data_IF_427701863324
#
_entry.id   IF_427701863324
#
_cell.length_a   1.000
_cell.length_b   1.000
_cell.length_c   1.000
_cell.angle_alpha   90.00
_cell.angle_beta   90.00
_cell.angle_gamma   90.00
#
_symmetry.space_group_name_H-M   'P 1'
#
loop_
_entity.id
_entity.type
_entity.pdbx_description
1 polymer ?
#
# COMPACT_ATOMS: atom_id res chain seq x y z
N UNK A 1 32.90 12.71 -25.48
CA UNK A 1 32.97 11.38 -24.66
C UNK A 1 32.03 9.98 -25.97
N UNK A 2 32.58 9.30 -26.34
CA UNK A 2 32.65 8.02 -26.81
C UNK A 2 31.02 7.48 -26.59
N UNK A 3 30.10 7.55 -27.53
CA UNK A 3 28.55 7.23 -27.07
C UNK A 3 28.86 5.55 -27.47
N UNK A 4 28.69 4.51 -26.53
CA UNK A 4 28.53 3.30 -26.41
C UNK A 4 26.69 2.72 -26.66
N UNK A 5 27.03 1.38 -26.93
CA UNK A 5 25.66 0.60 -27.37
C UNK A 5 25.79 -0.27 -26.06
N UNK A 6 24.36 -1.04 -25.63
CA UNK A 6 24.54 -2.39 -24.52
C UNK A 6 23.01 -2.74 -25.01
N UNK A 7 23.03 -4.11 -24.99
CA UNK A 7 21.60 -4.59 -25.00
C UNK A 7 21.73 -5.91 -23.99
N UNK A 8 20.62 -6.29 -23.14
CA UNK A 8 20.06 -6.79 -22.49
C UNK A 8 18.81 -7.48 -22.69
N UNK A 9 18.39 -8.64 -22.30
CA UNK A 9 17.13 -9.50 -22.18
C UNK A 9 16.80 -9.41 -20.68
N UNK A 10 15.56 -8.89 -20.83
CA UNK A 10 14.62 -9.05 -19.90
C UNK A 10 13.86 -10.11 -19.92
N UNK A 11 13.48 -11.22 -19.02
CA UNK A 11 12.44 -12.20 -18.83
C UNK A 11 11.01 -12.15 -18.11
N UNK A 12 10.06 -12.20 -18.76
CA UNK A 12 8.99 -11.69 -17.90
C UNK A 12 7.95 -13.35 -18.48
N UNK A 13 7.58 -13.54 -16.95
CA UNK A 13 6.52 -14.94 -16.56
C UNK A 13 4.95 -14.55 -17.52
N UNK A 14 4.84 -13.38 -17.55
CA UNK A 14 3.28 -13.20 -18.74
C UNK A 14 3.01 -11.97 -19.05
N UNK A 15 2.32 -12.13 -19.98
CA UNK A 15 2.00 -10.52 -19.99
C UNK A 15 1.36 -9.38 -19.22
N UNK A 16 0.66 -10.04 -17.93
CA UNK A 16 0.61 -8.52 -16.69
C UNK A 16 1.75 -8.06 -16.56
N UNK A 17 2.99 -9.78 -15.97
CA UNK A 17 4.32 -8.44 -15.56
C UNK A 17 4.82 -7.85 -16.88
N UNK A 18 4.64 -8.15 -18.28
CA UNK A 18 5.43 -7.40 -19.43
C UNK A 18 4.53 -5.99 -19.35
N UNK A 19 3.51 -5.95 -19.28
CA UNK A 19 2.77 -4.61 -19.04
C UNK A 19 3.26 -3.72 -18.23
N UNK A 20 3.07 -4.07 -16.92
CA UNK A 20 3.65 -3.45 -15.20
C UNK A 20 5.21 -2.67 -15.69
N UNK A 21 6.02 -4.40 -16.34
CA UNK A 21 7.40 -3.46 -16.46
C UNK A 21 7.47 -2.44 -17.16
N UNK A 22 6.58 -2.30 -18.40
CA UNK A 22 7.11 -1.44 -19.36
C UNK A 22 6.28 -0.06 -18.96
N UNK A 23 5.47 -0.09 -18.21
CA UNK A 23 4.35 1.03 -17.71
C UNK A 23 5.75 1.84 -16.34
N UNK A 24 6.41 1.15 -16.00
CA UNK A 24 8.01 1.75 -14.73
C UNK A 24 8.75 2.04 -15.78
N UNK A 25 8.68 1.19 -16.47
CA UNK A 25 10.44 2.18 -17.49
C UNK A 25 9.92 3.06 -18.28
N UNK A 26 8.90 3.44 -18.66
CA UNK A 26 7.97 4.29 -18.95
C UNK A 26 8.59 5.29 -18.32
N UNK A 27 8.11 5.61 -17.11
CA UNK A 27 8.42 6.41 -16.13
C UNK A 27 9.73 6.84 -15.39
N UNK A 28 10.76 6.04 -16.16
CA UNK A 28 12.34 6.02 -15.61
C UNK A 28 12.82 7.33 -16.59
N UNK A 29 13.05 8.19 -16.17
CA UNK A 29 13.80 9.36 -16.71
C UNK A 29 15.62 9.47 -16.08
N UNK A 30 15.88 9.01 -17.98
CA UNK A 30 17.46 8.81 -17.58
C UNK A 30 18.29 9.51 -18.67
N UNK A 31 19.53 10.14 -18.49
CA UNK A 31 19.93 10.63 -19.74
C UNK A 31 20.67 9.30 -20.74
N UNK A 32 20.38 8.06 -20.32
CA UNK A 32 20.69 7.13 -21.66
C UNK A 32 19.16 6.96 -22.27
N UNK A 33 19.12 6.61 -23.88
CA UNK A 33 18.55 6.42 -25.04
C UNK A 33 17.97 4.68 -24.53
N UNK A 34 16.47 4.71 -24.29
CA UNK A 34 16.19 3.11 -23.98
C UNK A 34 15.22 2.35 -24.96
N UNK A 35 15.72 1.78 -26.04
CA UNK A 35 14.65 1.39 -27.07
C UNK A 35 14.17 -0.51 -26.69
N UNK A 36 13.11 -0.80 -26.12
CA UNK A 36 12.73 -2.07 -25.87
C UNK A 36 11.72 -2.86 -27.45
N UNK A 37 11.81 -4.06 -27.54
CA UNK A 37 11.56 -4.82 -28.70
C UNK A 37 11.23 -5.68 -27.78
N UNK A 38 9.54 -6.28 -27.91
CA UNK A 38 9.25 -8.11 -27.40
C UNK A 38 9.15 -8.62 -28.30
N UNK A 39 9.72 -9.97 -27.47
CA UNK A 39 8.66 -11.08 -28.37
C UNK A 39 9.10 -12.16 -27.73
N UNK A 40 7.34 -12.43 -27.31
CA UNK A 40 7.12 -13.63 -26.58
C UNK A 40 7.44 -12.75 -25.15
N UNK A 41 8.16 -13.87 -24.58
CA UNK A 41 8.16 -13.17 -23.16
C UNK A 41 9.36 -12.65 -22.73
N UNK A 42 9.92 -11.84 -24.16
CA UNK A 42 11.69 -11.77 -23.81
C UNK A 42 11.57 -10.32 -24.50
N UNK A 43 12.11 -9.91 -23.60
CA UNK A 43 12.17 -8.02 -23.63
C UNK A 43 13.87 -7.60 -24.29
N UNK A 44 13.79 -7.66 -25.05
CA UNK A 44 15.33 -7.18 -25.62
C UNK A 44 15.52 -5.32 -25.69
N UNK A 45 15.81 -5.01 -24.66
CA UNK A 45 16.29 -3.69 -24.12
C UNK A 45 17.91 -3.02 -24.74
N UNK A 46 17.14 -2.05 -25.23
CA UNK A 46 18.91 -1.63 -25.77
C UNK A 46 18.64 -0.27 -25.33
N UNK A 47 20.03 0.03 -24.81
CA UNK A 47 20.47 0.90 -24.09
C UNK A 47 21.96 1.85 -24.81
N UNK A 48 21.55 3.39 -24.91
CA UNK A 48 22.66 4.02 -25.78
C UNK A 48 22.90 5.36 -25.14
N UNK A 49 24.28 5.85 -24.64
CA UNK A 49 24.40 6.67 -23.43
C UNK A 49 25.99 6.73 -23.51
N UNK A 50 26.69 7.37 -22.41
CA UNK A 50 28.02 7.16 -21.87
C UNK A 50 28.33 5.74 -20.87
N UNK A 51 29.34 5.16 -21.17
CA UNK A 51 29.88 3.95 -20.08
C UNK A 51 29.23 4.14 -19.00
N UNK A 52 28.92 5.29 -18.19
CA UNK A 52 28.33 5.11 -17.03
C UNK A 52 26.78 5.41 -16.85
N UNK A 53 26.04 6.15 -17.92
CA UNK A 53 24.40 6.19 -18.05
C UNK A 53 24.32 4.67 -18.50
N UNK A 54 24.83 3.92 -18.98
CA UNK A 54 24.32 3.32 -19.47
C UNK A 54 24.49 1.77 -18.20
N UNK A 55 25.36 1.74 -17.31
CA UNK A 55 25.46 1.06 -16.41
C UNK A 55 24.57 1.56 -15.27
N UNK A 56 23.82 2.48 -15.04
CA UNK A 56 22.98 2.94 -14.14
C UNK A 56 22.00 2.57 -14.76
N UNK A 57 21.25 2.90 -15.81
CA UNK A 57 20.00 2.70 -16.52
C UNK A 57 19.99 1.05 -16.36
N UNK A 58 20.64 0.15 -16.09
CA UNK A 58 20.92 -1.16 -16.92
C UNK A 58 20.87 -1.49 -15.15
N UNK A 59 21.26 -1.21 -13.89
CA UNK A 59 20.91 -1.65 -12.91
C UNK A 59 19.65 -0.92 -12.35
N UNK A 60 19.38 0.05 -12.61
CA UNK A 60 17.23 0.86 -12.79
C UNK A 60 16.75 -0.33 -13.03
N UNK A 61 16.96 -0.80 -14.86
CA UNK A 61 16.08 -1.56 -15.40
C UNK A 61 15.73 -2.95 -14.52
N UNK A 62 16.98 -3.54 -14.20
CA UNK A 62 17.08 -4.67 -13.34
C UNK A 62 16.09 -4.58 -11.65
N UNK A 63 16.15 -3.17 -11.18
CA UNK A 63 15.58 -2.95 -10.15
C UNK A 63 14.28 -3.01 -10.35
N UNK A 64 13.26 -2.12 -11.49
CA UNK A 64 12.06 -1.92 -11.78
C UNK A 64 11.79 -3.33 -11.94
N UNK A 65 12.54 -4.59 -12.61
CA UNK A 65 11.96 -5.93 -12.88
C UNK A 65 11.71 -7.00 -11.62
N UNK A 66 12.73 -6.32 -10.48
CA UNK A 66 12.97 -6.63 -9.86
C UNK A 66 11.51 -6.56 -8.82
N UNK A 67 11.22 -5.51 -8.74
CA UNK A 67 10.32 -4.50 -7.71
C UNK A 67 8.91 -4.82 -8.36
N UNK A 68 8.16 -5.41 -9.70
CA UNK A 68 7.39 -5.60 -10.50
C UNK A 68 6.99 -7.07 -9.89
N UNK A 69 8.41 -7.88 -10.38
CA UNK A 69 8.16 -9.38 -10.03
C UNK A 69 7.31 -9.26 -8.79
N UNK A 70 7.91 -8.50 -7.40
CA UNK A 70 7.44 -9.09 -5.71
C UNK A 70 6.50 -8.36 -5.69
N UNK A 71 5.81 -7.34 -6.48
CA UNK A 71 4.76 -7.00 -6.23
C UNK A 71 3.47 -8.21 -6.85
N UNK A 72 4.02 -8.93 -7.98
CA UNK A 72 2.61 -8.97 -8.54
C UNK A 72 2.93 -10.32 -8.08
N UNK A 73 4.14 -11.26 -7.62
CA UNK A 73 4.16 -12.77 -7.31
C UNK A 73 4.96 -12.55 -5.95
N UNK A 74 3.87 -13.75 -5.02
CA UNK A 74 4.98 -13.94 -3.41
C UNK A 74 6.23 -14.59 -3.85
N UNK A 75 6.67 -14.47 -2.61
CA UNK A 75 7.94 -14.79 -2.20
C UNK A 75 7.64 -16.64 -1.53
N UNK A 76 9.01 -17.38 -1.53
CA UNK A 76 8.25 -18.67 -1.28
C UNK A 76 7.45 -18.94 -0.01
N UNK A 77 7.26 -17.84 1.20
CA UNK A 77 7.09 -18.00 2.00
C UNK A 77 5.53 -17.49 1.76
N UNK A 78 5.24 -16.86 0.74
CA UNK A 78 3.60 -16.00 0.19
C UNK A 78 3.25 -14.85 0.92
N UNK A 79 4.65 -14.15 0.69
CA UNK A 79 4.77 -12.63 0.77
C UNK A 79 5.20 -11.74 -0.41
N UNK A 80 4.31 -10.57 -0.30
CA UNK A 80 4.13 -9.83 -1.94
C UNK A 80 4.68 -8.37 -1.19
N UNK A 81 5.58 -7.84 -1.87
CA UNK A 81 6.38 -6.82 -1.45
C UNK A 81 6.18 -4.94 -2.56
N UNK A 82 5.61 -4.72 -2.49
CA UNK A 82 5.37 -3.00 -2.79
C UNK A 82 5.73 -2.01 -2.28
N UNK A 83 6.06 -0.61 -3.01
CA UNK A 83 6.37 0.70 -2.07
C UNK A 83 5.07 1.22 -1.73
N UNK A 84 4.64 1.50 -0.83
CA UNK A 84 3.66 2.52 0.05
C UNK A 84 3.21 3.64 -1.17
N UNK A 85 4.05 4.48 -1.72
CA UNK A 85 3.92 4.95 -2.46
C UNK A 85 3.38 4.80 -4.17
N UNK A 86 3.51 4.07 -3.99
CA UNK A 86 3.01 3.12 -5.45
C UNK A 86 1.62 2.69 -5.28
N UNK A 87 1.86 2.34 -4.24
CA UNK A 87 0.02 1.90 -3.45
C UNK A 87 -0.72 2.95 -3.19
N UNK A 88 -0.19 4.00 -2.72
CA UNK A 88 -1.32 5.42 -2.80
C UNK A 88 -1.76 6.19 -3.79
N UNK A 89 -0.80 6.30 -4.87
CA UNK A 89 -0.67 6.70 -6.51
C UNK A 89 -1.88 5.62 -6.80
N UNK A 90 -1.75 4.59 -7.19
CA UNK A 90 -2.71 3.58 -8.01
C UNK A 90 -4.15 3.95 -7.03
N UNK A 91 -4.36 3.42 -5.72
CA UNK A 91 -5.54 3.59 -5.30
C UNK A 91 -6.07 5.19 -5.27
N UNK A 92 -5.05 5.91 -5.59
CA UNK A 92 -5.66 7.60 -5.27
C UNK A 92 -5.97 8.09 -4.03
N UNK A 93 -5.69 6.77 -3.05
CA UNK A 93 -5.86 7.56 -1.52
C UNK A 93 -5.02 8.61 -1.11
N UNK A 94 -4.78 8.78 0.56
CA UNK A 94 -3.78 9.21 0.84
C UNK A 94 -4.19 8.64 2.49
N UNK A 95 -3.99 7.58 2.74
CA UNK A 95 -4.10 7.09 4.23
C UNK A 95 -2.93 6.51 4.33
N UNK A 96 -2.99 6.85 6.04
CA UNK A 96 -1.32 6.69 6.71
C UNK A 96 -1.06 5.27 6.57
N UNK A 97 0.32 5.17 7.07
CA UNK A 97 1.08 3.84 6.99
C UNK A 97 0.68 2.82 8.13
N UNK A 98 -0.05 3.60 9.50
CA UNK A 98 -0.45 3.18 10.45
C UNK A 98 -1.32 2.77 10.57
N UNK A 99 -2.67 3.05 9.72
CA UNK A 99 -3.63 3.04 9.51
C UNK A 99 -3.74 1.15 8.55
N UNK A 100 -2.53 1.53 7.44
CA UNK A 100 -2.54 0.04 6.92
C UNK A 100 -2.65 -0.78 7.55
N UNK A 101 -1.51 -0.84 8.14
CA UNK A 101 -0.61 -1.83 8.88
C UNK A 101 -1.61 -2.48 9.82
N UNK A 102 -2.27 -1.32 11.10
CA UNK A 102 -3.24 -2.12 11.71
C UNK A 102 -4.53 -2.46 11.14
N UNK A 103 -4.86 -2.38 10.01
CA UNK A 103 -5.77 -3.08 9.04
C UNK A 103 -5.33 -4.40 8.89
N UNK A 104 -4.26 -4.64 8.15
CA UNK A 104 -3.65 -5.89 8.04
C UNK A 104 -3.76 -6.84 9.12
N UNK A 105 -3.13 -6.05 10.05
CA UNK A 105 -2.76 -7.10 11.26
C UNK A 105 -3.92 -7.60 11.58
N UNK A 106 -5.22 -6.50 11.73
CA UNK A 106 -7.06 -7.11 12.30
C UNK A 106 -7.19 -8.20 11.24
N UNK A 107 -7.26 -8.36 9.97
CA UNK A 107 -7.62 -8.69 9.11
C UNK A 107 -7.00 -10.27 9.16
N UNK A 108 -5.63 -10.32 9.97
CA UNK A 108 -4.76 -11.65 10.11
C UNK A 108 -3.91 -11.73 9.00
N UNK A 109 -3.35 -10.66 8.31
CA UNK A 109 -2.50 -10.89 7.01
C UNK A 109 -1.13 -10.77 7.96
N UNK A 110 -0.47 -11.10 7.15
CA UNK A 110 1.48 -10.52 7.23
C UNK A 110 1.44 -9.66 6.99
N UNK A 111 1.81 -8.82 7.90
CA UNK A 111 2.61 -7.00 7.48
C UNK A 111 3.49 -6.60 8.38
N UNK A 112 4.47 -6.40 6.97
CA UNK A 112 6.10 -5.41 7.69
C UNK A 112 6.04 -4.61 6.98
N UNK A 113 6.47 -3.45 7.48
CA UNK A 113 7.12 -2.11 6.75
C UNK A 113 8.95 -2.22 6.92
N UNK A 114 9.67 -2.09 6.23
CA UNK A 114 10.94 -2.38 5.69
C UNK A 114 11.47 -1.78 4.81
N UNK A 115 12.43 -0.61 4.72
CA UNK A 115 12.92 0.42 4.02
C UNK A 115 11.85 1.15 2.82
N UNK A 116 10.60 1.69 3.53
CA UNK A 116 9.62 2.13 2.47
C UNK A 116 9.04 1.17 1.75
N UNK A 117 8.92 -0.38 2.00
CA UNK A 117 7.86 -0.91 1.36
C UNK A 117 7.23 -1.79 2.46
N UNK A 118 6.18 -2.09 1.51
CA UNK A 118 4.99 -2.59 2.39
C UNK A 118 5.64 -4.22 1.89
N UNK A 119 5.42 -5.19 3.38
CA UNK A 119 5.77 -6.77 2.59
C UNK A 119 4.67 -7.33 3.64
N UNK A 120 3.24 -8.08 2.97
CA UNK A 120 2.44 -8.56 3.40
C UNK A 120 2.31 -9.74 2.26
N UNK A 121 0.89 -10.40 3.26
CA UNK A 121 0.67 -11.56 2.23
C UNK A 121 -0.43 -11.33 1.53
N UNK A 122 -1.48 -10.38 1.86
CA UNK A 122 -1.95 -9.46 0.72
C UNK A 122 -1.37 -9.19 -0.48
N UNK A 123 -2.49 -9.68 -2.03
CA UNK A 123 -2.47 -9.48 -3.42
C UNK A 123 -2.19 -7.89 -3.40
N UNK A 124 -1.59 -7.48 -4.59
CA UNK A 124 -1.56 -5.63 -4.67
C UNK A 124 -2.81 -5.25 -5.08
N UNK A 125 -4.05 -6.35 -5.86
CA UNK A 125 -5.01 -5.80 -6.18
C UNK A 125 -5.75 -5.87 -5.04
N UNK A 126 -6.20 -6.39 -4.59
CA UNK A 126 -6.47 -6.75 -2.89
C UNK A 126 -5.86 -5.44 -2.04
N UNK A 127 -5.02 -5.01 -2.06
CA UNK A 127 -4.48 -3.93 -1.01
C UNK A 127 -4.42 -2.98 -1.72
N UNK A 128 -4.71 -2.52 -3.07
CA UNK A 128 -4.64 -1.41 -3.71
C UNK A 128 -6.68 -0.92 -3.65
N UNK A 129 -7.43 -2.31 -3.30
CA UNK A 129 -9.26 -1.93 -3.11
C UNK A 129 -8.91 -1.48 -1.81
N UNK A 130 -8.58 -1.99 -0.70
CA UNK A 130 -8.57 -2.05 0.64
C UNK A 130 -7.95 -0.39 1.05
N UNK A 131 -7.07 0.14 0.10
CA UNK A 131 -6.49 1.24 0.45
C UNK A 131 -7.51 2.38 0.12
N UNK A 132 -8.22 2.12 -1.13
CA UNK A 132 -9.48 2.93 -1.69
C UNK A 132 -10.62 2.80 -0.96
N UNK A 133 -10.82 1.95 0.01
CA UNK A 133 -11.77 1.71 0.82
C UNK A 133 -11.75 2.65 1.85
N UNK A 134 -10.43 2.32 2.56
CA UNK A 134 -10.10 3.26 3.64
C UNK A 134 -9.86 4.65 3.41
N UNK A 135 -9.51 5.32 2.08
CA UNK A 135 -9.51 6.48 1.49
C UNK A 135 -10.62 7.19 1.66
N UNK A 136 -11.49 6.61 1.31
CA UNK A 136 -13.09 6.86 1.73
C UNK A 136 -13.61 6.82 2.85
N UNK A 137 -13.54 5.88 3.09
CA UNK A 137 -14.05 5.64 5.20
C UNK A 137 -13.43 7.14 5.88
N UNK A 138 -11.72 7.22 5.31
CA UNK A 138 -10.89 8.62 5.88
C UNK A 138 -11.71 10.11 5.54
N UNK A 139 -12.06 10.26 4.30
CA UNK A 139 -12.57 11.19 3.66
C UNK A 139 -13.89 11.65 4.52
N UNK A 140 -14.75 10.51 4.79
CA UNK A 140 -16.47 10.46 5.85
C UNK A 140 -15.74 11.60 7.19
N UNK A 141 -14.98 10.75 8.16
CA UNK A 141 -14.65 11.31 9.35
C UNK A 141 -13.98 11.85 9.12
N UNK A 142 -12.85 12.62 8.52
CA UNK A 142 -11.80 13.19 8.49
C UNK A 142 -11.85 14.59 9.03
N UNK A 143 -12.72 15.70 9.01
CA UNK A 143 -13.31 17.05 9.44
C UNK A 143 -13.97 16.42 10.66
N UNK A 144 -14.50 15.41 11.33
CA UNK A 144 -14.78 15.55 12.88
C UNK A 144 -13.91 14.81 13.56
N UNK A 145 -12.56 14.21 13.09
CA UNK A 145 -12.18 13.48 13.93
C UNK A 145 -10.28 13.74 14.16
N UNK A 146 -9.72 13.48 14.97
CA UNK A 146 -8.10 13.69 15.19
C UNK A 146 -7.93 12.49 14.32
N UNK A 147 -6.04 12.56 14.07
CA UNK A 147 -5.72 11.46 13.67
C UNK A 147 -5.67 10.24 14.49
N UNK A 148 -4.97 10.52 15.91
CA UNK A 148 -5.23 9.27 16.58
C UNK A 148 -6.61 8.61 16.69
N UNK A 149 -7.44 8.69 16.68
CA UNK A 149 -8.70 7.99 17.26
C UNK A 149 -9.03 7.52 15.21
N UNK A 150 -8.81 8.25 14.21
CA UNK A 150 -8.82 7.39 12.91
C UNK A 150 -8.05 6.25 12.91
N UNK A 151 -6.88 5.79 13.38
CA UNK A 151 -6.19 4.95 13.59
C UNK A 151 -6.68 3.59 14.34
N UNK A 152 -8.18 3.81 15.01
CA UNK A 152 -8.63 2.56 16.02
C UNK A 152 -9.85 2.41 14.96
N UNK A 153 -11.13 3.74 14.40
CA UNK A 153 -11.47 3.29 13.61
C UNK A 153 -11.72 3.22 12.12
N UNK A 154 -10.99 3.39 11.33
CA UNK A 154 -10.71 2.99 10.15
C UNK A 154 -10.46 1.41 10.25
N UNK A 155 -9.31 1.35 11.00
CA UNK A 155 -8.78 -0.66 10.72
C UNK A 155 -10.32 -1.30 11.17
N UNK A 156 -11.13 -1.14 12.08
CA UNK A 156 -12.15 -1.44 12.82
C UNK A 156 -13.28 -1.72 11.78
N UNK A 157 -13.90 -0.23 11.24
CA UNK A 157 -14.77 -0.04 10.00
C UNK A 157 -14.49 -1.16 9.32
N UNK A 158 -13.54 -1.52 8.42
CA UNK A 158 -12.84 -2.50 7.84
C UNK A 158 -13.35 -3.60 8.17
N UNK A 159 -12.75 -3.95 9.16
CA UNK A 159 -12.73 -5.58 9.75
C UNK A 159 -13.90 -5.74 9.77
N UNK A 160 -15.03 -4.84 10.35
CA UNK A 160 -16.62 -5.51 10.87
C UNK A 160 -17.50 -5.33 9.79
N UNK A 161 -17.16 -4.74 8.59
CA UNK A 161 -17.82 -4.11 7.30
C UNK A 161 -18.90 -2.61 8.11
N UNK A 162 -18.06 -2.60 9.15
CA UNK A 162 -19.33 -0.78 9.54
C UNK A 162 -18.74 0.30 9.29
N UNK A 163 -19.62 1.18 9.31
CA UNK A 163 -20.06 2.40 8.67
C UNK A 163 -18.17 3.30 9.70
N UNK A 164 -17.45 4.11 9.53
CA UNK A 164 -16.40 4.52 10.11
C UNK A 164 -17.55 5.39 11.20
N UNK A 165 -18.81 6.02 11.21
CA UNK A 165 -19.92 7.26 12.13
C UNK A 165 -19.83 6.33 13.03
N UNK A 166 -20.30 5.16 12.92
CA UNK A 166 -21.63 4.13 13.39
C UNK A 166 -19.78 3.79 14.67
N UNK A 167 -18.88 3.39 13.96
CA UNK A 167 -17.45 3.34 15.04
C UNK A 167 -16.98 4.24 15.98
N UNK A 168 -17.27 5.57 15.00
CA UNK A 168 -17.05 6.52 16.15
C UNK A 168 -18.49 6.52 17.06
N UNK A 169 -19.34 6.57 16.80
CA UNK A 169 -20.85 6.61 18.16
C UNK A 169 -20.40 5.59 19.03
N UNK A 170 -19.78 4.22 18.92
CA UNK A 170 -19.40 3.14 19.60
C UNK A 170 -18.50 3.60 20.52
N UNK A 171 -17.76 4.54 19.76
CA UNK A 171 -16.11 5.29 21.28
C UNK A 171 -16.74 6.12 21.72
N UNK A 172 -18.10 7.01 21.79
CA UNK A 172 -18.45 7.77 22.98
C UNK A 172 -19.56 6.92 23.46
N UNK A 173 -19.93 6.14 23.45
CA UNK A 173 -21.20 5.30 24.10
C UNK A 173 -20.31 4.52 24.46
N UNK A 174 -19.13 3.54 24.62
CA UNK A 174 -18.02 3.20 25.56
C UNK A 174 -17.43 4.46 26.63
N UNK A 175 -17.48 5.38 26.05
CA UNK A 175 -16.98 6.67 26.83
C UNK A 175 -15.08 6.50 26.50
N UNK A 176 -14.65 5.52 25.31
CA UNK A 176 -13.23 5.80 24.93
C UNK A 176 -13.21 6.90 23.96
N UNK A 177 -14.24 7.94 23.45
CA UNK A 177 -13.67 8.95 22.66
C UNK A 177 -14.55 10.10 23.23
N UNK A 178 -14.61 11.21 22.82
CA UNK A 178 -15.70 12.59 23.39
C UNK A 178 -15.27 13.32 22.42
N UNK A 179 -16.27 14.27 22.29
CA UNK A 179 -16.54 15.75 21.47
C UNK A 179 -15.44 16.66 22.03
N UNK A 180 -14.92 17.02 21.81
CA UNK A 180 -13.87 18.23 21.83
C UNK A 180 -14.67 20.17 21.15
N UNK A 181 -15.32 20.45 21.80
CA UNK A 181 -16.47 21.35 21.19
C UNK A 181 -14.89 22.78 21.09
N UNK A 182 -14.04 22.80 21.70
CA UNK A 182 -12.71 23.83 21.63
C UNK A 182 -12.16 23.59 20.28
N UNK A 183 -12.29 22.37 19.83
CA UNK A 183 -11.77 21.87 18.64
C UNK A 183 -12.42 21.20 16.97
N UNK A 184 -14.06 20.98 17.54
CA UNK A 184 -14.97 20.72 16.67
C UNK A 184 -14.61 19.29 16.35
N UNK A 185 -13.87 18.86 17.26
CA UNK A 185 -13.39 17.22 16.59
C UNK A 185 -13.58 16.03 18.16
N UNK A 186 -14.09 14.78 17.51
CA UNK A 186 -13.99 13.81 18.24
C UNK A 186 -12.26 13.24 18.58
N UNK A 187 -11.70 13.05 19.88
CA UNK A 187 -10.45 12.73 20.74
C UNK A 187 -10.58 11.22 21.40
N UNK A 188 -9.46 10.54 21.27
CA UNK A 188 -9.40 9.65 22.38
C UNK A 188 -9.68 10.29 23.78
N UNK A 189 -10.29 9.33 24.26
CA UNK A 189 -9.87 9.92 26.01
C UNK A 189 -9.15 9.02 26.58
N UNK A 190 -8.26 7.16 25.79
CA UNK A 190 -7.53 6.71 25.90
C UNK A 190 -6.25 6.67 24.85
N UNK A 191 -5.59 5.65 25.21
CA UNK A 191 -4.14 5.46 24.37
C UNK A 191 -5.34 4.61 23.39
N UNK A 192 -4.71 4.85 21.83
CA UNK A 192 -5.15 4.11 20.83
C UNK A 192 -5.12 2.83 21.20
N UNK A 193 -3.81 1.75 21.75
CA UNK A 193 -4.18 0.51 22.02
C UNK A 193 -4.94 0.17 22.83
N UNK A 194 -5.27 0.78 23.77
CA UNK A 194 -6.58 0.48 24.97
C UNK A 194 -8.25 0.58 24.22
N UNK A 195 -8.48 1.57 23.63
CA UNK A 195 -8.81 2.07 23.38
C UNK A 195 -9.90 0.75 22.06
N UNK A 196 -8.70 0.61 21.24
CA UNK A 196 -8.97 -0.37 20.36
C UNK A 196 -9.41 -1.78 20.74
N UNK A 197 -8.63 -2.25 22.00
CA UNK A 197 -8.67 -3.78 22.23
C UNK A 197 -9.87 -3.83 23.16
N UNK A 198 -10.69 -2.59 23.95
CA UNK A 198 -11.92 -2.14 24.35
C UNK A 198 -12.77 -2.28 23.39
N UNK A 199 -12.90 -1.54 22.38
CA UNK A 199 -14.48 -1.49 21.46
C UNK A 199 -14.28 -2.93 20.64
N UNK A 200 -12.88 -3.91 19.93
CA UNK A 200 -12.96 -5.15 19.44
C UNK A 200 -13.54 -6.81 20.79
N UNK A 201 -13.57 -6.04 21.88
CA UNK A 201 -13.82 -7.28 22.95
C UNK A 201 -15.59 -6.89 23.16
N UNK A 202 -15.66 -5.66 23.05
CA UNK A 202 -17.33 -5.05 22.95
C UNK A 202 -18.24 -5.83 21.76
N UNK A 203 -17.29 -5.80 20.31
CA UNK A 203 -17.93 -6.25 19.39
C UNK A 203 -18.32 -7.59 19.32
N UNK A 204 -16.75 -8.46 19.62
CA UNK A 204 -16.70 -9.98 19.88
C UNK A 204 -17.95 -9.98 20.88
N UNK A 205 -18.27 -10.03 22.31
CA UNK A 205 -19.27 -9.66 22.59
C UNK A 205 -20.72 -9.50 22.73
N UNK A 206 -20.75 -9.18 21.40
CA UNK A 206 -22.19 -8.89 20.59
C UNK A 206 -22.50 -10.17 19.75
N UNK A 207 -21.45 -10.49 18.91
CA UNK A 207 -21.49 -11.82 18.12
C UNK A 207 -21.81 -13.15 18.90
N UNK A 208 -21.74 -13.43 20.00
CA UNK A 208 -21.99 -14.49 20.69
C UNK A 208 -23.34 -14.21 21.33
N UNK A 209 -24.13 -13.39 21.16
CA UNK A 209 -25.72 -13.06 21.68
C UNK A 209 -27.27 -13.09 20.81
N UNK A 210 -26.41 -13.90 19.19
CA UNK A 210 -27.58 -14.15 18.25
C UNK A 210 -27.86 -15.17 18.61
#
# INVERSE_FOLDING_TARGET
MARAKKVITIHVRDDREKEEFLRELQRLRLPAFIYVHGKLNDLKINVQGTKEDIREAIRRIREIHNRVRAKLYPDRRGLYRYTIDDLLRESGASVSTPILVKTLELLGETVEVREGELITSMPWEEMVSLTGTLGEYLSDVSLQTTRQIREVILPVAVLKGLDPMEVTDLLVELGLAEWKEDKFKYELVKNKEQALEILLKHLEGEENED
#
